data_IF_739899752512
#
_entry.id   IF_739899752512
#
_cell.length_a   1.000
_cell.length_b   1.000
_cell.length_c   1.000
_cell.angle_alpha   90.00
_cell.angle_beta   90.00
_cell.angle_gamma   90.00
#
_symmetry.space_group_name_H-M   'P 1'
#
loop_
_entity.id
_entity.type
_entity.pdbx_description
1 polymer ?
#
# COMPACT_ATOMS: atom_id res chain seq x y z
N UNK A 1 -30.71 4.74 -10.68
CA UNK A 1 -29.05 4.40 -10.64
C UNK A 1 -28.49 4.25 -8.92
N UNK A 2 -28.86 3.33 -8.72
CA UNK A 2 -28.59 2.99 -6.90
C UNK A 2 -27.82 3.21 -6.50
N UNK A 3 -27.82 3.88 -5.16
CA UNK A 3 -26.74 4.04 -4.33
C UNK A 3 -25.89 3.29 -3.63
N UNK A 4 -26.21 1.51 -4.28
CA UNK A 4 -25.41 0.46 -4.49
C UNK A 4 -24.16 0.88 -5.13
N UNK A 5 -24.37 0.80 -6.28
CA UNK A 5 -23.03 1.36 -7.31
C UNK A 5 -22.05 2.38 -7.05
N UNK A 6 -22.81 3.36 -5.93
CA UNK A 6 -21.70 4.70 -5.54
C UNK A 6 -20.51 4.53 -4.41
N UNK A 7 -21.52 3.41 -3.57
CA UNK A 7 -20.80 2.56 -2.27
C UNK A 7 -19.74 1.43 -3.12
N UNK A 8 -19.82 0.60 -3.98
CA UNK A 8 -18.77 -0.38 -4.46
C UNK A 8 -17.92 0.70 -5.65
N UNK A 9 -18.08 1.78 -6.27
CA UNK A 9 -17.24 3.17 -6.81
C UNK A 9 -16.22 3.71 -5.82
N UNK A 10 -16.67 3.91 -4.77
CA UNK A 10 -15.93 4.36 -3.83
C UNK A 10 -15.06 3.61 -2.55
N UNK A 11 -15.57 2.33 -2.88
CA UNK A 11 -14.65 0.96 -1.97
C UNK A 11 -13.26 1.10 -2.74
N UNK A 12 -14.10 0.90 -3.88
CA UNK A 12 -12.44 0.86 -5.29
C UNK A 12 -11.48 1.56 -5.29
N UNK A 13 -12.39 3.15 -5.31
CA UNK A 13 -10.95 3.83 -5.28
C UNK A 13 -10.32 3.92 -4.08
N UNK A 14 -11.17 3.83 -2.64
CA UNK A 14 -10.15 3.70 -1.41
C UNK A 14 -9.05 2.75 -1.60
N UNK A 15 -9.11 1.56 -2.42
CA UNK A 15 -8.52 0.50 -2.23
C UNK A 15 -7.64 0.80 -3.28
N UNK A 16 -7.81 1.21 -4.28
CA UNK A 16 -6.63 1.86 -5.26
C UNK A 16 -5.81 2.76 -4.73
N UNK A 17 -6.32 3.74 -4.16
CA UNK A 17 -5.44 4.63 -3.63
C UNK A 17 -4.74 3.92 -2.76
N UNK A 18 -4.87 3.23 -1.61
CA UNK A 18 -4.34 2.40 -0.43
C UNK A 18 -2.94 1.45 -0.99
N UNK A 19 -3.21 0.84 -1.98
CA UNK A 19 -2.39 -0.24 -2.78
C UNK A 19 -1.40 1.19 -3.65
N UNK A 20 -2.08 1.91 -4.08
CA UNK A 20 -0.79 3.22 -4.31
C UNK A 20 -0.31 3.95 -3.54
N UNK A 21 -0.74 4.20 -2.70
CA UNK A 21 0.29 4.70 -1.02
C UNK A 21 1.49 3.44 -1.11
N UNK A 22 1.03 2.25 -1.07
CA UNK A 22 1.84 0.97 -0.16
C UNK A 22 2.70 0.66 -1.33
N UNK A 23 2.37 1.30 -2.67
CA UNK A 23 3.46 0.50 -3.81
C UNK A 23 4.38 1.46 -3.64
N UNK A 24 4.27 3.16 -3.82
CA UNK A 24 4.66 4.03 -3.71
C UNK A 24 6.02 4.10 -2.25
N UNK A 25 5.78 3.35 -1.12
CA UNK A 25 6.24 3.10 0.08
C UNK A 25 7.58 2.35 -0.48
N UNK A 26 6.71 1.48 -0.68
CA UNK A 26 7.74 0.17 -1.42
C UNK A 26 8.97 0.35 -2.11
N UNK A 27 8.37 1.04 -3.59
CA UNK A 27 9.48 1.97 -4.46
C UNK A 27 10.30 2.39 -3.54
N UNK A 28 9.81 3.39 -2.60
CA UNK A 28 11.15 4.20 -1.73
C UNK A 28 11.63 3.45 -0.93
N UNK A 29 11.03 2.40 -0.22
CA UNK A 29 12.35 1.66 0.53
C UNK A 29 13.33 1.09 -0.78
N UNK A 30 12.85 0.90 -1.77
CA UNK A 30 13.61 -0.22 -2.38
C UNK A 30 14.65 0.38 -3.35
N UNK A 31 14.58 2.24 -3.55
CA UNK A 31 15.16 2.78 -4.02
C UNK A 31 16.15 3.91 -3.34
N UNK A 32 16.05 3.96 -2.26
CA UNK A 32 16.74 4.33 -1.01
C UNK A 32 17.81 3.29 -0.42
N UNK A 33 17.33 1.83 -0.54
CA UNK A 33 18.08 0.66 0.17
C UNK A 33 19.34 0.21 -0.95
N UNK A 34 19.29 1.15 -2.23
CA UNK A 34 20.37 0.24 -3.36
C UNK A 34 21.37 0.52 -2.81
N UNK A 35 22.11 1.40 -1.98
CA UNK A 35 23.21 1.46 -2.04
C UNK A 35 23.76 0.78 -0.87
N UNK A 36 24.16 -0.62 -0.37
CA UNK A 36 24.31 -1.50 0.35
C UNK A 36 25.97 -2.32 -0.64
N UNK A 37 25.49 -1.98 -1.99
CA UNK A 37 26.51 -3.11 -2.77
C UNK A 37 27.48 -2.17 -3.74
N UNK A 38 27.25 -1.13 -3.35
CA UNK A 38 28.78 -0.19 -4.57
C UNK A 38 30.07 -0.24 -3.79
N UNK A 39 30.91 -0.29 -4.44
CA UNK A 39 32.32 -0.02 -4.44
C UNK A 39 32.95 1.03 -3.52
N UNK A 40 34.34 0.85 -2.94
CA UNK A 40 34.67 2.05 -2.15
C UNK A 40 34.80 3.17 -3.19
N UNK A 41 35.17 3.15 -4.63
CA UNK A 41 35.09 4.21 -5.52
C UNK A 41 33.98 4.90 -5.91
N UNK A 42 32.69 3.63 -5.79
CA UNK A 42 31.57 4.53 -6.33
C UNK A 42 31.07 5.48 -5.14
N UNK A 43 30.95 4.90 -4.35
CA UNK A 43 30.55 5.78 -2.74
C UNK A 43 30.84 7.10 -2.81
N UNK A 44 32.42 6.79 -3.07
CA UNK A 44 32.93 8.14 -3.13
C UNK A 44 32.69 9.25 -4.19
N UNK A 45 31.60 8.44 -5.81
CA UNK A 45 32.47 8.98 -7.06
C UNK A 45 32.90 9.29 -7.34
N UNK A 46 34.45 8.60 -7.58
CA UNK A 46 35.65 8.90 -8.13
C UNK A 46 36.28 7.36 -8.61
N UNK A 47 36.66 7.55 -10.06
CA UNK A 47 37.01 6.33 -10.95
C UNK A 47 38.02 5.81 -9.71
N UNK A 48 38.35 4.81 -9.95
CA UNK A 48 39.59 3.81 -9.97
C UNK A 48 41.00 4.12 -9.88
N UNK A 49 41.32 4.67 -10.97
CA UNK A 49 42.80 5.78 -11.31
C UNK A 49 42.55 6.98 -10.24
N UNK A 50 41.59 7.20 -9.83
CA UNK A 50 41.70 8.64 -8.65
C UNK A 50 42.84 8.78 -8.33
N UNK A 51 43.79 9.95 -8.43
CA UNK A 51 44.28 10.71 -7.89
C UNK A 51 44.25 10.48 -5.96
N UNK A 52 44.89 10.16 -4.67
CA UNK A 52 44.78 10.82 -3.75
C UNK A 52 44.09 11.93 -3.39
N UNK A 53 44.34 12.82 -3.92
CA UNK A 53 44.14 14.45 -3.68
C UNK A 53 42.79 14.85 -4.28
N UNK A 54 42.01 14.08 -5.13
CA UNK A 54 40.62 14.04 -5.94
C UNK A 54 39.47 13.10 -4.54
N UNK A 55 40.20 11.96 -4.24
CA UNK A 55 39.34 11.55 -3.26
C UNK A 55 39.38 12.23 -2.12
N UNK A 56 40.31 12.52 -1.18
CA UNK A 56 40.17 13.59 -0.41
C UNK A 56 39.60 14.99 -0.55
N UNK A 57 39.39 15.57 -1.78
CA UNK A 57 38.59 16.16 -2.16
C UNK A 57 37.17 15.92 -1.98
N UNK A 58 36.56 14.50 -3.01
CA UNK A 58 35.77 13.90 -2.63
C UNK A 58 34.99 13.59 -1.33
N UNK A 59 35.83 13.39 -0.71
CA UNK A 59 35.57 12.67 0.95
C UNK A 59 34.94 14.28 1.90
N UNK A 60 35.83 15.17 1.53
CA UNK A 60 35.65 16.60 2.39
C UNK A 60 34.18 17.20 2.03
N UNK A 61 33.34 16.87 0.41
CA UNK A 61 31.87 17.48 -0.12
C UNK A 61 31.15 16.62 0.24
N UNK A 62 31.43 15.33 0.46
CA UNK A 62 30.51 14.49 0.45
C UNK A 62 30.55 14.59 2.32
N UNK A 63 31.42 14.28 3.36
CA UNK A 63 31.09 14.90 4.63
C UNK A 63 30.40 16.01 4.88
N UNK A 64 30.90 16.91 4.21
CA UNK A 64 29.76 18.53 4.82
C UNK A 64 28.47 18.28 4.30
N UNK A 65 27.89 17.28 3.26
CA UNK A 65 26.66 17.07 3.16
C UNK A 65 25.75 16.09 3.37
N UNK A 66 26.55 15.41 4.09
CA UNK A 66 26.44 13.98 5.22
C UNK A 66 26.56 13.92 6.98
N UNK A 67 27.06 15.04 7.32
CA UNK A 67 27.59 15.44 8.42
C UNK A 67 26.10 15.16 9.33
N UNK A 68 26.00 14.67 10.34
CA UNK A 68 24.98 14.00 11.88
C UNK A 68 24.19 15.58 11.83
N UNK A 69 25.16 16.35 12.12
CA UNK A 69 24.33 17.92 12.74
C UNK A 69 24.23 18.75 11.45
N UNK A 70 23.67 18.20 10.69
CA UNK A 70 22.47 18.73 9.12
C UNK A 70 21.74 18.35 9.15
N UNK A 71 20.91 16.67 9.95
CA UNK A 71 19.80 16.41 9.30
C UNK A 71 18.64 16.61 9.74
N UNK A 72 18.09 17.03 8.76
CA UNK A 72 17.08 17.90 8.81
C UNK A 72 15.32 16.47 8.49
N UNK A 73 15.85 15.30 8.63
CA UNK A 73 14.64 14.60 8.50
C UNK A 73 14.58 12.92 8.82
N UNK A 74 16.12 12.43 7.88
CA UNK A 74 16.55 10.72 8.36
C UNK A 74 17.83 10.83 8.68
N UNK A 75 17.87 11.26 10.04
CA UNK A 75 19.27 11.14 11.23
C UNK A 75 19.66 9.68 10.74
N UNK A 76 19.46 8.61 11.10
CA UNK A 76 20.05 7.27 10.22
C UNK A 76 20.29 7.11 9.07
N UNK A 77 19.66 7.47 7.89
CA UNK A 77 19.97 7.26 7.11
C UNK A 77 21.49 8.13 6.31
N UNK A 78 21.57 9.37 7.06
CA UNK A 78 22.73 9.81 6.92
C UNK A 78 23.73 10.02 7.75
N UNK A 79 23.58 9.27 9.21
CA UNK A 79 24.81 8.54 9.96
C UNK A 79 25.00 7.10 9.26
N UNK A 80 24.30 5.83 8.56
CA UNK A 80 24.67 4.99 7.91
C UNK A 80 25.69 5.27 6.46
N UNK A 81 25.07 6.28 6.03
CA UNK A 81 25.96 7.18 4.93
C UNK A 81 27.47 7.41 5.20
N UNK A 82 27.34 8.79 6.20
CA UNK A 82 28.43 9.50 6.55
C UNK A 82 29.73 7.99 6.96
N UNK A 83 29.00 7.16 7.36
CA UNK A 83 30.17 5.93 8.11
C UNK A 83 30.54 5.48 6.72
N UNK A 84 29.71 5.16 5.60
CA UNK A 84 30.45 4.32 4.48
C UNK A 84 31.65 4.84 3.57
N UNK A 85 31.10 6.33 3.88
CA UNK A 85 32.49 7.60 3.28
C UNK A 85 33.02 7.93 4.05
N UNK A 86 33.31 7.48 5.04
CA UNK A 86 34.69 7.29 6.13
C UNK A 86 35.24 5.88 5.95
N UNK A 87 34.27 4.76 6.03
CA UNK A 87 35.31 3.60 6.11
C UNK A 87 35.80 3.33 4.14
N UNK A 88 34.86 4.10 3.39
CA UNK A 88 35.58 4.52 1.87
C UNK A 88 37.26 4.83 1.88
N UNK A 89 36.77 6.45 2.65
CA UNK A 89 37.97 7.18 2.48
C UNK A 89 39.01 6.52 3.06
N UNK A 90 39.05 5.66 4.34
CA UNK A 90 39.97 5.16 5.35
C UNK A 90 40.45 3.56 4.24
N UNK A 91 39.94 3.27 3.83
CA UNK A 91 40.57 2.00 2.98
C UNK A 91 41.67 2.65 1.40
N UNK A 92 41.17 3.89 0.91
CA UNK A 92 41.17 4.45 -0.32
C UNK A 92 42.50 5.26 0.04
N UNK A 93 42.61 6.00 0.77
CA UNK A 93 43.74 7.08 1.19
C UNK A 93 45.06 6.50 1.74
N UNK A 94 45.15 5.48 2.35
CA UNK A 94 46.33 3.79 2.75
C UNK A 94 46.18 3.72 1.66
N UNK A 95 47.68 3.56 0.80
CA UNK A 95 48.13 2.91 -0.20
C UNK A 95 48.16 1.73 0.16
N UNK A 96 48.28 0.96 0.98
CA UNK A 96 48.58 -0.65 1.19
C UNK A 96 47.32 -0.91 1.57
N UNK A 97 46.01 -0.35 2.05
CA UNK A 97 44.78 -1.21 2.32
C UNK A 97 44.23 -0.56 1.08
N UNK A 98 44.56 0.33 -0.13
CA UNK A 98 44.04 0.52 -1.68
C UNK A 98 44.10 -0.72 -2.52
N UNK A 99 45.64 -0.86 -1.71
CA UNK A 99 46.24 -2.54 -2.58
C UNK A 99 45.99 -3.24 -2.67
N UNK A 100 45.53 -3.90 -0.69
CA UNK A 100 44.43 -4.87 -0.25
C UNK A 100 43.43 -5.20 -1.32
N UNK A 101 42.73 -3.87 -1.45
CA UNK A 101 41.51 -3.89 -1.74
C UNK A 101 41.11 -4.13 -3.70
N UNK A 102 41.82 -2.95 -4.06
CA UNK A 102 42.33 -3.77 -5.37
C UNK A 102 42.40 -5.01 -5.19
N UNK A 103 43.31 -5.45 -5.12
CA UNK A 103 43.74 -7.28 -5.15
C UNK A 103 42.36 -7.85 -5.22
N UNK A 104 41.87 -7.77 -3.94
CA UNK A 104 40.45 -8.34 -3.53
C UNK A 104 39.55 -7.90 -4.52
N UNK A 105 39.47 -6.84 -5.23
CA UNK A 105 38.20 -6.53 -6.40
C UNK A 105 38.47 -7.35 -7.86
N UNK A 106 40.06 -7.45 -7.88
CA UNK A 106 40.31 -8.02 -8.99
C UNK A 106 40.40 -9.70 -8.83
N UNK A 107 40.48 -9.75 -7.97
CA UNK A 107 40.09 -11.27 -7.53
C UNK A 107 38.98 -11.96 -7.31
N UNK A 108 37.86 -10.94 -6.90
CA UNK A 108 36.26 -10.66 -7.01
C UNK A 108 36.15 -10.97 -8.67
N UNK A 109 36.52 -9.76 -9.59
CA UNK A 109 35.94 -10.01 -11.00
C UNK A 109 36.94 -11.42 -11.57
N UNK A 110 38.02 -11.91 -11.13
CA UNK A 110 38.54 -12.88 -11.48
C UNK A 110 37.84 -14.03 -11.52
N UNK A 111 37.54 -14.37 -10.27
CA UNK A 111 36.64 -15.27 -9.64
C UNK A 111 35.32 -15.39 -10.65
N UNK A 112 34.55 -14.54 -10.86
CA UNK A 112 33.53 -14.01 -11.50
C UNK A 112 33.72 -14.54 -13.03
N UNK A 113 34.29 -14.17 -13.45
CA UNK A 113 34.85 -14.72 -14.99
C UNK A 113 35.44 -16.15 -15.05
N UNK A 114 36.39 -16.53 -13.98
CA UNK A 114 36.39 -18.15 -13.63
C UNK A 114 34.87 -18.79 -13.50
N UNK A 115 33.94 -18.87 -12.30
CA UNK A 115 32.17 -18.58 -12.39
C UNK A 115 31.70 -18.89 -13.53
N UNK A 116 31.51 -18.20 -14.82
CA UNK A 116 31.26 -17.58 -15.54
C UNK A 116 32.13 -18.54 -16.88
N UNK A 117 32.70 -19.49 -16.63
CA UNK A 117 33.31 -20.81 -17.61
C UNK A 117 32.73 -22.03 -17.30
N UNK A 118 31.96 -22.14 -16.87
CA UNK A 118 31.21 -23.25 -16.96
C UNK A 118 30.87 -23.41 -18.80
N UNK A 119 30.67 -24.66 -19.12
CA UNK A 119 30.58 -24.78 -20.80
C UNK A 119 28.97 -24.98 -20.46
N UNK A 120 28.56 -23.90 -21.48
CA UNK A 120 27.31 -24.08 -21.59
C UNK A 120 26.22 -22.55 -21.47
N UNK A 121 26.72 -21.88 -20.13
CA UNK A 121 26.25 -20.48 -19.87
C UNK A 121 26.97 -19.10 -19.58
N UNK A 122 26.56 -18.29 -21.26
CA UNK A 122 27.23 -17.11 -21.07
C UNK A 122 25.92 -16.11 -21.52
N UNK A 123 25.87 -15.88 -20.25
CA UNK A 123 24.97 -14.20 -19.94
C UNK A 123 25.88 -13.23 -20.19
N UNK A 124 25.44 -12.67 -21.76
CA UNK A 124 25.66 -11.47 -22.68
C UNK A 124 24.93 -10.80 -22.33
N UNK A 125 24.54 -9.66 -21.58
CA UNK A 125 23.37 -8.88 -21.64
C UNK A 125 22.66 -7.79 -23.00
N UNK A 126 23.38 -8.29 -24.06
CA UNK A 126 23.06 -7.60 -25.16
C UNK A 126 22.85 -8.37 -27.35
N UNK A 127 22.37 -9.81 -26.46
CA UNK A 127 21.95 -10.26 -27.58
C UNK A 127 20.75 -11.21 -27.44
N UNK A 128 19.31 -10.77 -27.54
CA UNK A 128 18.05 -11.47 -27.30
C UNK A 128 18.11 -12.42 -28.95
N UNK A 129 18.28 -13.36 -28.58
CA UNK A 129 17.77 -14.68 -29.90
C UNK A 129 16.98 -15.52 -28.62
N UNK A 130 15.59 -15.83 -28.89
CA UNK A 130 14.32 -15.96 -28.31
C UNK A 130 14.42 -17.88 -27.78
N UNK A 131 15.62 -18.66 -27.82
CA UNK A 131 15.19 -19.60 -28.02
C UNK A 131 16.16 -20.10 -26.76
N UNK A 132 17.32 -19.39 -26.25
CA UNK A 132 18.02 -19.89 -24.97
C UNK A 132 17.46 -19.47 -23.93
N UNK A 133 16.17 -18.35 -23.55
CA UNK A 133 15.56 -18.11 -22.44
C UNK A 133 14.73 -19.00 -21.92
N UNK A 134 14.16 -19.89 -22.98
CA UNK A 134 12.94 -21.01 -22.58
C UNK A 134 13.83 -22.22 -22.18
N UNK A 135 14.72 -22.56 -22.74
CA UNK A 135 15.56 -23.32 -22.04
C UNK A 135 16.56 -23.11 -20.74
N UNK A 136 16.25 -22.05 -20.19
CA UNK A 136 17.29 -21.48 -18.97
C UNK A 136 15.47 -21.59 -17.65
N UNK A 137 14.50 -21.55 -18.35
CA UNK A 137 13.41 -21.40 -17.54
C UNK A 137 13.39 -23.11 -17.52
N UNK A 138 13.17 -23.46 -18.32
CA UNK A 138 12.53 -25.44 -18.65
C UNK A 138 13.80 -26.25 -17.43
N UNK A 139 15.02 -26.19 -17.00
CA UNK A 139 16.30 -26.64 -16.69
C UNK A 139 16.54 -26.22 -15.34
N UNK A 140 16.41 -24.87 -14.94
CA UNK A 140 15.95 -23.95 -13.75
C UNK A 140 14.70 -23.90 -13.06
N UNK A 141 13.92 -24.06 -13.64
CA UNK A 141 12.89 -24.48 -12.28
C UNK A 141 12.26 -24.80 -11.96
N UNK A 142 12.62 -26.48 -12.35
CA UNK A 142 12.37 -27.44 -11.08
C UNK A 142 13.17 -27.84 -10.15
N UNK A 143 14.45 -27.37 -9.86
CA UNK A 143 15.37 -26.81 -9.10
C UNK A 143 15.12 -25.85 -7.91
N UNK A 144 15.27 -25.05 -8.74
CA UNK A 144 14.57 -23.28 -8.33
C UNK A 144 13.27 -23.55 -7.03
N UNK A 145 11.86 -24.15 -7.84
CA UNK A 145 10.90 -24.79 -7.19
C UNK A 145 10.95 -24.99 -6.37
N UNK A 146 12.13 -26.34 -6.10
CA UNK A 146 12.22 -27.51 -5.00
C UNK A 146 12.89 -26.83 -4.16
N UNK A 147 13.65 -25.67 -3.82
CA UNK A 147 14.24 -25.17 -2.84
C UNK A 147 13.76 -24.28 -2.77
N UNK A 148 12.33 -23.09 -2.92
CA UNK A 148 11.47 -22.72 -3.26
C UNK A 148 10.72 -23.26 -2.05
N UNK A 149 10.01 -24.32 -2.13
CA UNK A 149 8.73 -25.56 -1.74
C UNK A 149 9.55 -26.17 -0.64
N UNK A 150 11.20 -26.60 -0.65
CA UNK A 150 11.37 -27.16 0.28
C UNK A 150 11.80 -25.69 1.87
N UNK A 151 11.67 -24.77 1.51
CA UNK A 151 12.34 -23.32 2.11
C UNK A 151 10.35 -23.12 2.70
N UNK A 152 9.42 -23.51 2.02
CA UNK A 152 8.00 -23.47 2.51
C UNK A 152 7.63 -24.93 3.00
N UNK A 153 8.06 -25.98 3.16
CA UNK A 153 8.02 -27.18 3.82
C UNK A 153 8.67 -26.94 5.27
N UNK A 154 9.51 -25.81 5.31
CA UNK A 154 10.29 -26.02 6.60
C UNK A 154 9.16 -25.59 7.93
N UNK A 155 9.00 -25.96 8.83
CA UNK A 155 8.59 -25.42 10.39
C UNK A 155 7.73 -24.22 10.65
N UNK A 156 8.97 -23.00 9.79
CA UNK A 156 9.02 -21.68 9.97
C UNK A 156 7.67 -21.23 8.78
N UNK A 157 7.92 -21.95 7.69
CA UNK A 157 7.18 -21.37 6.60
C UNK A 157 5.60 -22.10 7.18
N UNK A 158 5.59 -23.04 7.94
CA UNK A 158 4.26 -23.58 8.06
C UNK A 158 3.39 -22.52 9.49
N UNK A 159 4.45 -22.21 10.29
CA UNK A 159 3.79 -21.03 11.38
C UNK A 159 3.37 -19.65 10.63
N UNK A 160 4.15 -19.89 9.31
CA UNK A 160 3.75 -17.77 8.67
C UNK A 160 2.42 -18.27 8.37
N UNK A 161 2.38 -19.56 7.52
CA UNK A 161 1.03 -19.76 7.10
C UNK A 161 -0.21 -19.78 8.02
N UNK A 162 -0.03 -20.60 9.20
CA UNK A 162 -0.97 -20.62 10.15
C UNK A 162 -1.19 -19.10 10.95
N UNK A 163 -0.52 -18.33 11.25
CA UNK A 163 -0.66 -16.72 11.38
C UNK A 163 -1.44 -15.97 10.43
N UNK A 164 -0.89 -16.16 9.01
CA UNK A 164 -1.50 -15.31 8.20
C UNK A 164 -3.22 -16.28 7.94
N UNK A 165 -3.31 -17.24 7.71
CA UNK A 165 -4.23 -18.06 7.44
C UNK A 165 -5.39 -17.59 8.93
N UNK A 166 -4.63 -17.51 10.47
CA UNK A 166 -5.32 -16.50 11.46
C UNK A 166 -5.41 -14.93 11.28
N UNK A 167 -4.80 -14.57 10.68
CA UNK A 167 -5.22 -13.20 10.17
C UNK A 167 -6.04 -13.24 9.55
N UNK A 168 -6.02 -13.93 8.23
CA UNK A 168 -7.10 -13.72 7.39
C UNK A 168 -8.72 -14.11 8.10
N UNK A 169 -8.89 -15.22 8.84
CA UNK A 169 -10.28 -15.72 9.57
C UNK A 169 -10.44 -13.85 10.33
N UNK A 170 -9.55 -13.59 11.67
CA UNK A 170 -9.85 -12.33 12.08
C UNK A 170 -10.24 -11.33 11.38
N UNK A 171 -9.66 -10.96 10.01
CA UNK A 171 -9.98 -10.13 9.31
C UNK A 171 -11.45 -10.17 8.48
N UNK A 172 -11.48 -11.58 8.47
CA UNK A 172 -13.08 -11.68 8.04
C UNK A 172 -14.03 -11.93 9.22
N UNK A 173 -13.79 -12.14 10.22
CA UNK A 173 -14.67 -12.14 11.00
C UNK A 173 -15.05 -10.37 12.06
N UNK A 174 -14.08 -9.82 11.68
CA UNK A 174 -14.07 -8.07 11.85
C UNK A 174 -15.11 -7.35 10.76
N UNK A 175 -14.85 -7.74 9.05
CA UNK A 175 -15.86 -7.73 8.46
C UNK A 175 -17.30 -7.90 8.28
N UNK A 176 -17.39 -9.28 8.95
CA UNK A 176 -18.80 -9.60 8.90
C UNK A 176 -19.68 -9.20 10.68
N UNK A 177 -18.61 -8.82 11.53
CA UNK A 177 -19.56 -8.06 12.44
C UNK A 177 -19.61 -6.97 12.16
N UNK A 178 -18.86 -5.86 11.53
CA UNK A 178 -19.34 -4.59 10.69
C UNK A 178 -20.39 -4.61 9.88
N UNK A 179 -20.39 -5.75 8.81
CA UNK A 179 -21.32 -6.16 7.96
C UNK A 179 -22.59 -6.24 8.51
N UNK A 180 -23.20 -6.95 9.66
CA UNK A 180 -24.20 -7.17 10.87
C UNK A 180 -24.47 -5.72 11.55
N UNK A 181 -23.36 -5.19 11.73
CA UNK A 181 -23.56 -3.93 12.63
C UNK A 181 -24.78 -2.97 11.83
N UNK A 182 -23.85 -2.57 10.32
CA UNK A 182 -24.41 -2.19 8.76
C UNK A 182 -25.72 -2.60 9.14
N UNK A 183 -26.20 -3.69 8.20
CA UNK A 183 -27.10 -4.38 8.52
C UNK A 183 -28.18 -3.92 9.18
N UNK A 184 -28.24 -4.12 10.74
CA UNK A 184 -28.89 -4.12 12.11
C UNK A 184 -29.25 -2.37 11.77
N UNK A 185 -27.84 -1.26 11.64
CA UNK A 185 -28.16 0.07 12.18
C UNK A 185 -29.33 0.38 10.77
N UNK A 186 -29.29 -0.24 9.59
CA UNK A 186 -30.32 -0.16 8.39
C UNK A 186 -31.85 -0.58 8.57
N UNK A 187 -31.59 -1.76 8.79
CA UNK A 187 -33.47 -2.07 10.07
C UNK A 187 -33.81 -1.14 10.68
N UNK A 188 -33.01 -0.95 11.84
CA UNK A 188 -33.58 0.30 12.60
C UNK A 188 -33.84 1.26 12.13
N UNK A 189 -33.39 1.93 11.29
CA UNK A 189 -33.38 3.30 10.48
C UNK A 189 -34.57 2.96 9.72
N UNK A 190 -34.92 1.88 9.13
CA UNK A 190 -36.23 1.28 7.95
C UNK A 190 -37.22 1.75 8.93
N UNK A 191 -36.82 0.85 10.02
CA UNK A 191 -38.02 0.57 10.92
C UNK A 191 -38.71 2.18 12.00
N UNK A 192 -37.44 3.18 11.81
CA UNK A 192 -38.14 4.48 12.41
C UNK A 192 -38.62 4.80 11.52
N UNK A 193 -38.28 5.18 10.20
CA UNK A 193 -39.01 5.54 8.92
C UNK A 193 -40.45 5.73 8.95
N UNK A 194 -40.55 3.79 9.10
CA UNK A 194 -42.06 3.05 8.84
C UNK A 194 -43.09 3.75 10.09
N UNK A 195 -42.64 4.37 11.12
CA UNK A 195 -42.69 4.92 12.70
C UNK A 195 -43.37 6.64 12.22
N UNK A 196 -42.49 6.90 11.51
CA UNK A 196 -43.42 8.41 11.03
C UNK A 196 -44.23 8.41 10.31
N UNK A 197 -44.25 7.68 9.09
CA UNK A 197 -44.96 7.42 8.02
C UNK A 197 -46.13 6.96 8.42
N UNK A 198 -46.12 5.91 9.45
CA UNK A 198 -47.85 5.63 9.98
C UNK A 198 -48.39 6.62 11.01
N UNK A 199 -46.98 7.58 12.08
CA UNK A 199 -48.14 8.87 12.39
C UNK A 199 -48.64 9.87 11.77
N UNK A 200 -47.78 10.06 10.71
CA UNK A 200 -48.20 10.96 9.67
C UNK A 200 -49.70 11.07 8.93
N UNK A 201 -49.30 9.33 8.55
CA UNK A 201 -50.52 8.52 7.75
C UNK A 201 -51.85 9.26 9.24
N UNK A 202 -51.89 8.95 10.48
CA UNK A 202 -52.87 9.09 11.58
C UNK A 202 -53.01 10.14 11.50
N UNK A 203 -52.26 11.37 11.26
CA UNK A 203 -52.67 12.58 10.98
C UNK A 203 -53.09 13.12 10.64
N UNK A 204 -53.05 12.56 8.89
CA UNK A 204 -53.77 13.24 7.78
C UNK A 204 -55.36 12.74 8.01
N UNK A 205 -55.60 11.37 8.74
CA UNK A 205 -56.74 10.58 8.64
C UNK A 205 -57.29 11.12 9.57
N UNK A 206 -57.03 11.89 10.69
CA UNK A 206 -57.58 12.87 11.44
C UNK A 206 -58.25 13.67 11.35
N UNK A 207 -57.31 14.38 10.22
CA UNK A 207 -57.44 16.33 10.49
C UNK A 207 -58.90 15.82 9.01
N UNK A 208 -58.61 14.97 7.73
CA UNK A 208 -59.66 14.55 6.82
C UNK A 208 -60.80 13.53 7.65
N UNK A 209 -60.91 13.70 9.28
CA UNK A 209 -62.54 13.21 9.40
C UNK A 209 -62.48 14.43 10.27
N UNK A 210 -61.89 15.38 10.70
CA UNK A 210 -62.06 16.98 11.06
C UNK A 210 -63.02 17.69 10.36
N UNK A 211 -62.44 17.33 9.25
CA UNK A 211 -62.76 18.34 7.84
C UNK A 211 -64.35 17.58 7.82
N UNK A 212 -64.48 16.66 7.47
CA UNK A 212 -65.85 15.42 7.36
C UNK A 212 -67.19 16.27 8.25
N UNK A 213 -66.48 16.49 9.60
CA UNK A 213 -67.01 16.72 10.68
C UNK A 213 -67.44 18.08 10.57
N UNK A 214 -66.99 19.10 10.30
CA UNK A 214 -66.90 20.89 10.36
C UNK A 214 -67.99 20.43 9.54
N UNK A 215 -67.61 20.26 8.07
CA UNK A 215 -68.63 20.36 6.94
C UNK A 215 -70.04 19.72 7.60
N UNK A 216 -70.46 18.86 7.62
CA UNK A 216 -71.77 18.30 8.38
C UNK A 216 -72.30 19.11 9.37
N UNK A 217 -71.47 19.48 10.39
CA UNK A 217 -71.81 20.90 11.38
C UNK A 217 -72.52 21.82 10.32
N UNK A 218 -71.68 22.23 9.49
CA UNK A 218 -72.01 23.52 8.78
C UNK A 218 -73.51 23.67 7.58
N UNK A 219 -73.41 22.18 7.27
CA UNK A 219 -74.69 21.97 6.38
C UNK A 219 -75.75 21.69 7.17
N UNK A 220 -75.32 21.45 8.35
CA UNK A 220 -76.60 21.45 9.81
C UNK A 220 -77.21 22.60 10.07
N UNK A 221 -76.15 23.44 10.06
CA UNK A 221 -76.58 25.24 10.58
C UNK A 221 -77.21 25.78 9.09
N UNK A 222 -76.59 25.25 7.60
CA UNK A 222 -77.45 25.94 7.10
C UNK A 222 -79.03 25.57 6.63
N UNK A 223 -79.19 24.01 6.77
CA UNK A 223 -80.92 23.28 7.04
C UNK A 223 -81.26 24.07 8.26
N UNK A 224 -80.70 24.26 9.43
CA UNK A 224 -81.01 25.03 10.58
C UNK A 224 -81.98 26.46 10.05
N UNK A 225 -80.76 27.17 9.04
CA UNK A 225 -81.41 28.50 8.94
C UNK A 225 -82.63 28.46 7.32
N UNK A 226 -82.51 27.68 6.63
CA UNK A 226 -83.65 27.57 5.91
C UNK A 226 -84.95 26.92 6.34
N UNK A 227 -85.20 25.98 7.80
CA UNK A 227 -86.15 25.39 7.98
C UNK A 227 -86.93 27.02 8.73
N UNK A 228 -85.76 27.58 9.64
CA UNK A 228 -86.15 29.17 10.42
C UNK A 228 -87.25 29.62 9.31
N UNK A 229 -86.13 30.13 8.18
CA UNK A 229 -86.74 30.77 7.12
C UNK A 229 -88.19 30.66 6.46
N UNK A 230 -88.59 29.28 6.25
CA UNK A 230 -89.59 28.70 5.31
C UNK A 230 -90.78 28.75 6.82
N UNK A 231 -90.21 29.17 7.82
CA UNK A 231 -91.89 28.57 8.95
C UNK A 231 -92.03 30.45 9.56
N UNK A 232 -91.36 31.39 8.25
CA UNK A 232 -91.59 32.87 8.85
C UNK A 232 -92.01 33.25 8.00
N UNK A 233 -92.37 32.91 6.64
CA UNK A 233 -92.86 32.87 5.89
C UNK A 233 -94.77 32.27 5.77
#
# INVERSE_FOLDING_TARGET
MGAKQWAQRLVIALVLAVAAGVAGICIYETFINDFSSLNHYETLGVPRNAAPADIKRAFRDLSLRYHPDKATYNAELQVRRFHQISDANTVLMNDESRRQYDQQLYEQELRARMMGRLPGWRFTPLTWETEDVLLFYLQELPLRVAMWLSAWLSVDGLLTCLVFLGCVVFVLEVIQRLLRRISDFFTFRRSKQDMIDREEAMRAARARQQEKLQAASEEAKVRRRQVRGRAAQ
#
